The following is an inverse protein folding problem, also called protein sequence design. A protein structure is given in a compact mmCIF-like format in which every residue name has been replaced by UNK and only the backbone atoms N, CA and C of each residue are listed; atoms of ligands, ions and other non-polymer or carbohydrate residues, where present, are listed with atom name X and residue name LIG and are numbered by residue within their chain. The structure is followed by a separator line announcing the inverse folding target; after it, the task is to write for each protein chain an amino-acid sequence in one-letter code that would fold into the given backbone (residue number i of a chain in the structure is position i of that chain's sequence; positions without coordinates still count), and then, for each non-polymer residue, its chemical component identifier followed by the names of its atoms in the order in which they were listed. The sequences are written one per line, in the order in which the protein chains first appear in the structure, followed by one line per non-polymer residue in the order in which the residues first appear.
data_IF_676824665840
#
_entry.id   IF_676824665840
#
_cell.length_a   1.000
_cell.length_b   1.000
_cell.length_c   1.000
_cell.angle_alpha   90.00
_cell.angle_beta   90.00
_cell.angle_gamma   90.00
#
_symmetry.space_group_name_H-M   'P 1'
#
loop_
_entity.id
_entity.type
_entity.pdbx_description
1 polymer ?
#
# COMPACT_ATOMS: atom_id res chain seq x y z
N UNK A 1 7.26 10.48 -6.84
CA UNK A 1 7.37 10.51 -5.41
C UNK A 1 6.98 8.91 -4.59
N UNK A 2 7.25 9.50 -3.69
CA UNK A 2 7.16 8.44 -2.30
C UNK A 2 5.91 8.90 -1.52
N UNK A 3 4.97 7.47 -1.22
CA UNK A 3 4.26 8.00 -0.15
C UNK A 3 4.56 6.83 1.35
N UNK A 4 4.51 7.12 1.77
CA UNK A 4 4.49 6.25 3.21
C UNK A 4 3.24 6.66 4.05
N UNK A 5 2.39 5.44 4.27
CA UNK A 5 0.97 5.77 4.85
C UNK A 5 1.45 5.42 6.32
N UNK A 6 1.32 6.68 7.48
CA UNK A 6 1.67 6.51 8.84
C UNK A 6 1.12 7.14 9.88
N UNK A 7 -0.02 6.24 10.32
CA UNK A 7 -1.20 7.14 10.92
C UNK A 7 -0.89 7.75 11.92
N UNK A 8 0.10 7.62 12.47
CA UNK A 8 -0.05 7.89 14.11
C UNK A 8 1.44 8.95 13.84
N UNK A 9 2.34 9.39 13.08
CA UNK A 9 3.17 9.70 12.70
C UNK A 9 4.48 9.31 13.37
N UNK A 10 5.17 7.82 13.21
CA UNK A 10 5.61 7.31 14.21
C UNK A 10 7.06 6.95 13.14
N UNK A 11 6.93 7.64 11.90
CA UNK A 11 8.34 7.36 11.27
C UNK A 11 9.03 8.21 11.52
N UNK A 12 10.69 7.70 12.01
CA UNK A 12 11.33 9.19 12.50
C UNK A 12 12.38 9.18 11.07
N UNK A 13 12.43 11.22 11.68
CA UNK A 13 12.86 11.65 10.92
C UNK A 13 13.78 11.95 10.48
N UNK A 14 14.84 11.29 10.92
CA UNK A 14 16.02 10.58 10.51
C UNK A 14 16.16 9.49 9.66
N UNK A 15 14.74 8.72 9.34
CA UNK A 15 14.69 7.28 8.28
C UNK A 15 15.43 7.94 7.33
N UNK A 16 16.10 6.41 6.85
CA UNK A 16 16.85 6.48 5.01
C UNK A 16 15.96 7.28 4.26
N UNK A 17 14.57 6.64 4.11
CA UNK A 17 13.52 7.04 3.21
C UNK A 17 13.59 8.78 3.12
N UNK A 18 13.53 9.22 4.65
CA UNK A 18 13.39 10.80 4.49
C UNK A 18 14.84 11.39 4.01
N UNK A 19 15.83 10.92 3.98
CA UNK A 19 17.43 11.20 4.28
C UNK A 19 18.02 11.28 2.80
N UNK A 20 18.13 12.54 1.84
CA UNK A 20 18.93 12.92 0.97
C UNK A 20 19.49 12.17 -0.12
N UNK A 21 19.19 12.51 -1.32
CA UNK A 21 19.91 11.86 -2.64
C UNK A 21 18.84 11.27 -3.99
N UNK A 22 17.79 11.10 -3.43
CA UNK A 22 16.55 10.81 -4.41
C UNK A 22 15.78 11.88 -5.14
N UNK A 23 15.53 11.95 -6.29
CA UNK A 23 14.70 12.94 -6.91
C UNK A 23 13.79 13.12 -6.78
N UNK A 24 12.97 11.93 -5.83
CA UNK A 24 11.99 11.82 -5.52
C UNK A 24 11.93 12.64 -4.32
N UNK A 25 10.60 13.18 -4.48
CA UNK A 25 10.01 14.18 -2.83
C UNK A 25 9.18 12.98 -2.35
N UNK A 26 9.43 12.81 -0.69
CA UNK A 26 8.67 11.86 0.27
C UNK A 26 7.57 12.44 0.61
N UNK A 27 6.47 11.92 0.98
CA UNK A 27 5.07 12.73 1.40
C UNK A 27 4.97 11.27 2.49
N UNK A 28 4.50 11.97 3.72
CA UNK A 28 3.74 10.95 4.94
C UNK A 28 2.16 11.43 5.12
N UNK A 29 1.74 10.22 4.64
CA UNK A 29 0.00 10.48 4.78
C UNK A 29 -0.11 10.10 6.20
N UNK A 30 -0.70 10.95 6.87
CA UNK A 30 -0.95 10.30 8.58
C UNK A 30 -2.33 10.69 8.78
N UNK A 31 -2.71 10.55 10.17
CA UNK A 31 -4.64 10.31 10.32
C UNK A 31 -4.58 12.03 10.40
N UNK A 32 -5.88 12.67 10.21
CA UNK A 32 -6.07 13.46 10.88
C UNK A 32 -6.45 14.05 12.13
N UNK A 33 -6.25 12.81 13.12
CA UNK A 33 -6.21 12.68 14.32
C UNK A 33 -4.49 13.65 14.98
N UNK A 34 -3.49 13.43 14.31
CA UNK A 34 -2.29 14.08 14.84
C UNK A 34 -2.39 15.64 15.02
N UNK A 35 -1.83 15.34 16.10
CA UNK A 35 -1.76 16.76 16.38
C UNK A 35 -0.91 17.70 15.62
N UNK A 36 -1.40 19.21 15.64
CA UNK A 36 -1.03 20.34 14.69
C UNK A 36 0.45 20.71 15.11
N UNK A 37 0.96 20.77 16.59
CA UNK A 37 2.76 20.41 16.88
C UNK A 37 3.31 19.42 16.88
N UNK A 38 2.99 18.30 16.54
CA UNK A 38 3.78 17.06 16.05
C UNK A 38 4.09 17.54 14.79
N UNK A 39 2.83 17.99 13.53
CA UNK A 39 2.81 18.31 12.77
C UNK A 39 3.84 19.16 11.86
N UNK A 40 3.90 20.36 13.02
CA UNK A 40 5.22 21.50 12.81
C UNK A 40 6.81 21.10 13.47
N UNK A 41 6.66 20.13 14.22
CA UNK A 41 8.06 19.74 14.66
C UNK A 41 8.27 18.70 13.53
N UNK A 42 7.97 17.96 12.97
CA UNK A 42 8.39 17.55 11.36
C UNK A 42 8.21 17.56 10.26
N UNK A 43 7.45 19.06 10.20
CA UNK A 43 7.53 19.77 9.36
C UNK A 43 9.18 20.45 9.32
N UNK A 44 9.52 21.34 10.26
CA UNK A 44 10.30 21.61 10.88
C UNK A 44 12.02 20.66 10.53
N UNK A 45 11.33 19.50 11.00
CA UNK A 45 12.73 18.66 10.44
C UNK A 45 12.90 18.40 8.92
N UNK A 46 12.10 19.26 8.15
CA UNK A 46 11.92 18.59 6.20
C UNK A 46 11.36 18.26 5.62
N UNK A 47 10.72 16.98 6.54
CA UNK A 47 9.41 15.79 6.21
C UNK A 47 8.14 16.58 5.99
N UNK A 48 7.67 16.05 4.64
CA UNK A 48 6.61 16.72 3.98
C UNK A 48 5.40 15.46 4.47
N UNK A 49 4.47 16.17 5.18
CA UNK A 49 3.18 15.76 5.69
C UNK A 49 1.97 16.02 4.86
N UNK A 50 0.79 15.11 5.14
CA UNK A 50 -0.83 15.57 4.75
C UNK A 50 -1.29 14.52 5.44
N UNK A 51 -2.76 15.45 6.26
CA UNK A 51 -3.35 14.44 7.12
C UNK A 51 -4.95 13.95 5.66
N UNK A 52 -5.01 12.97 6.24
CA UNK A 52 -5.86 11.98 5.49
C UNK A 52 -6.92 11.76 6.49
N UNK A 53 -8.12 11.23 6.20
CA UNK A 53 -10.01 11.13 6.56
C UNK A 53 -9.36 9.33 7.44
N UNK A 54 -9.65 8.96 8.49
CA UNK A 54 -9.62 7.99 9.20
C UNK A 54 -10.57 7.07 9.01
N UNK A 55 -10.32 5.38 8.98
CA UNK A 55 -11.19 4.16 9.17
C UNK A 55 -10.58 3.38 9.86
N UNK A 56 -11.83 2.86 11.06
CA UNK A 56 -11.03 2.31 11.75
C UNK A 56 -9.67 2.06 12.53
N UNK A 57 -9.42 3.60 12.77
CA UNK A 57 -8.29 4.05 13.83
C UNK A 57 -7.14 3.76 12.56
N UNK A 58 -7.24 3.77 11.84
CA UNK A 58 -6.17 3.64 10.66
C UNK A 58 -6.36 4.69 9.33
N UNK A 59 -5.12 5.37 8.74
CA UNK A 59 -5.51 6.28 7.37
C UNK A 59 -6.55 5.74 6.45
N UNK A 60 -7.71 6.01 5.80
CA UNK A 60 -8.58 5.58 5.34
C UNK A 60 -8.28 5.44 3.67
N UNK A 61 -7.60 4.16 3.08
CA UNK A 61 -6.63 4.23 1.75
C UNK A 61 -7.89 4.70 0.49
N UNK A 62 -8.86 4.58 0.36
CA UNK A 62 -10.09 5.02 -0.41
C UNK A 62 -9.93 6.68 -0.14
N UNK A 63 -9.92 7.31 0.83
CA UNK A 63 -9.65 8.54 0.54
C UNK A 63 -8.26 9.37 0.64
N UNK A 64 -7.35 8.67 0.35
CA UNK A 64 -6.07 8.92 0.48
C UNK A 64 -5.70 8.65 -1.18
N UNK A 65 -6.40 7.50 -1.92
CA UNK A 65 -6.18 7.49 -3.31
C UNK A 65 -7.09 8.23 -4.18
N UNK A 66 -8.08 9.33 -3.32
CA UNK A 66 -8.83 10.61 -3.87
C UNK A 66 -7.70 11.80 -3.75
N UNK A 67 -6.91 11.70 -2.97
CA UNK A 67 -6.17 13.07 -2.59
C UNK A 67 -5.22 12.46 -3.58
N UNK A 68 -3.90 11.42 -3.50
CA UNK A 68 -3.37 11.46 -4.59
C UNK A 68 -3.85 11.68 -5.92
N UNK A 69 -4.82 11.13 -6.72
CA UNK A 69 -5.56 11.39 -7.85
C UNK A 69 -5.65 12.94 -8.34
N UNK A 70 -6.22 13.66 -7.24
CA UNK A 70 -6.50 15.23 -7.05
C UNK A 70 -5.10 16.09 -7.33
N UNK A 71 -3.86 15.07 -6.80
CA UNK A 71 -2.17 15.38 -7.17
C UNK A 71 -1.78 15.06 -8.28
N UNK A 72 -2.34 14.67 -9.30
CA UNK A 72 -2.41 14.31 -10.35
C UNK A 72 -1.57 12.70 -10.25
N UNK A 73 -1.16 12.10 -9.50
CA UNK A 73 -0.61 10.67 -9.18
C UNK A 73 -1.74 9.60 -9.54
N UNK A 74 -1.68 9.30 -10.88
CA UNK A 74 -2.33 8.09 -11.82
C UNK A 74 -1.94 7.18 -11.39
N UNK A 75 -0.62 6.60 -10.94
CA UNK A 75 -0.29 5.33 -10.71
C UNK A 75 0.50 5.25 -9.20
N UNK A 76 0.41 4.45 -8.42
CA UNK A 76 1.54 4.22 -7.42
C UNK A 76 1.91 2.10 -7.56
N UNK A 77 2.87 1.95 -7.58
CA UNK A 77 3.56 0.98 -7.10
C UNK A 77 3.73 0.74 -5.19
N UNK A 78 2.64 -0.10 -4.99
CA UNK A 78 2.33 -0.69 -3.60
C UNK A 78 3.25 -1.48 -3.09
N UNK A 79 4.12 -1.21 -2.21
CA UNK A 79 5.11 -2.33 -1.28
C UNK A 79 5.22 -1.68 0.18
N UNK A 80 4.42 -2.90 0.93
CA UNK A 80 3.65 -2.80 2.32
C UNK A 80 4.05 -4.04 2.89
N UNK A 81 3.58 -3.98 4.08
CA UNK A 81 3.33 -5.43 5.11
C UNK A 81 2.24 -6.06 4.50
N UNK A 82 1.84 -6.76 5.12
CA UNK A 82 0.73 -7.85 5.05
C UNK A 82 -0.35 -6.85 5.57
N UNK A 83 -0.25 -6.12 6.63
CA UNK A 83 -1.90 -5.00 6.89
C UNK A 83 -1.91 -4.28 6.02
N UNK A 84 -1.25 -3.39 5.60
CA UNK A 84 -1.69 -2.85 4.32
C UNK A 84 -1.93 -3.14 2.89
N UNK A 85 -1.40 -4.55 2.51
CA UNK A 85 -1.59 -5.15 1.36
C UNK A 85 -3.52 -5.83 1.58
N UNK A 86 -3.21 -6.38 2.76
CA UNK A 86 -4.93 -7.05 3.02
C UNK A 86 -5.89 -5.64 2.99
N UNK A 87 -5.48 -4.53 3.02
CA UNK A 87 -6.65 -3.91 3.67
C UNK A 87 -6.89 -2.93 2.11
N UNK A 88 -5.72 -2.65 1.39
CA UNK A 88 -5.95 -2.89 -0.32
C UNK A 88 -6.95 -3.57 -0.56
N UNK A 89 -6.55 -5.03 -0.78
CA UNK A 89 -6.89 -6.11 -1.91
C UNK A 89 -8.79 -5.82 -1.15
N UNK A 90 -8.83 -5.49 0.21
CA UNK A 90 -10.67 -5.88 0.63
C UNK A 90 -11.45 -4.42 0.10
N UNK A 91 -10.40 -3.53 0.11
CA UNK A 91 -10.85 -2.07 -0.16
C UNK A 91 -11.17 -1.93 -1.93
N UNK A 92 -10.53 -3.06 -2.39
CA UNK A 92 -10.37 -2.99 -4.08
C UNK A 92 -9.53 -2.19 -4.58
N UNK A 93 -8.46 -1.91 -4.17
CA UNK A 93 -7.73 -0.20 -4.52
C UNK A 93 -6.59 -1.06 -5.29
N UNK A 94 -6.33 -2.01 -5.72
CA UNK A 94 -5.08 -3.17 -6.27
C UNK A 94 -5.86 -3.10 -7.94
N UNK A 95 -5.26 -2.69 -9.19
CA UNK A 95 -5.75 -2.97 -9.99
C UNK A 95 -4.61 -4.30 -10.83
N UNK A 96 -3.81 -4.13 -9.95
CA UNK A 96 -2.40 -4.95 -10.82
C UNK A 96 -1.99 -5.91 -9.80
N UNK A 97 -1.75 -6.80 -9.63
CA UNK A 97 -0.34 -7.97 -8.81
C UNK A 97 1.01 -8.01 -9.98
N UNK A 98 1.37 -8.11 -8.82
CA UNK A 98 3.35 -8.82 -9.13
C UNK A 98 3.62 -9.46 -8.40
N UNK A 99 3.46 -10.77 -8.03
CA UNK A 99 4.11 -11.65 -7.05
C UNK A 99 5.38 -12.37 -7.31
N UNK A 100 6.67 -11.94 -6.94
CA UNK A 100 7.78 -12.83 -6.94
C UNK A 100 8.21 -13.79 -5.98
N UNK A 101 7.84 -14.88 -6.50
CA UNK A 101 8.39 -16.23 -6.12
C UNK A 101 9.76 -16.89 -5.79
N UNK A 102 10.60 -16.55 -4.84
CA UNK A 102 11.83 -17.57 -4.70
C UNK A 102 11.54 -18.87 -4.16
N UNK A 103 12.56 -19.90 -5.17
CA UNK A 103 12.38 -21.16 -4.95
C UNK A 103 13.38 -21.45 -3.26
N UNK A 104 12.53 -20.87 -2.36
CA UNK A 104 13.01 -20.93 -1.00
C UNK A 104 11.86 -21.11 0.19
N UNK A 105 11.84 -21.70 0.97
CA UNK A 105 11.16 -22.13 1.87
C UNK A 105 11.71 -21.89 3.42
N UNK A 106 10.99 -21.24 3.94
CA UNK A 106 11.79 -20.85 5.68
C UNK A 106 10.91 -22.03 5.84
N UNK A 107 10.01 -22.37 6.49
CA UNK A 107 9.66 -23.64 7.11
C UNK A 107 9.42 -23.33 8.72
N UNK A 108 8.95 -22.31 9.07
CA UNK A 108 8.63 -21.32 10.62
C UNK A 108 7.17 -21.11 10.48
N UNK A 109 6.35 -21.10 11.55
CA UNK A 109 5.22 -20.38 11.65
C UNK A 109 5.33 -18.97 11.99
N UNK A 110 6.67 -18.86 11.91
CA UNK A 110 6.68 -16.71 12.18
C UNK A 110 6.82 -16.00 10.66
N UNK A 111 6.89 -16.72 9.70
CA UNK A 111 7.06 -15.50 8.21
C UNK A 111 5.87 -15.04 8.48
N UNK A 112 6.12 -13.82 7.55
CA UNK A 112 4.51 -12.38 7.28
C UNK A 112 4.49 -13.08 6.48
N UNK A 113 2.90 -13.03 6.48
CA UNK A 113 2.05 -13.59 4.94
C UNK A 113 2.31 -12.12 3.93
N UNK A 114 1.48 -12.43 2.90
CA UNK A 114 1.57 -11.37 1.90
C UNK A 114 0.28 -10.04 2.14
N UNK A 115 -0.45 -10.50 2.87
CA UNK A 115 -1.81 -9.99 3.16
C UNK A 115 -2.10 -10.50 4.52
N UNK A 116 -2.60 -9.51 5.59
CA UNK A 116 -3.39 -10.10 6.85
C UNK A 116 -5.08 -9.24 6.81
N UNK A 117 -5.78 -10.00 7.90
CA UNK A 117 -6.86 -9.66 8.53
C UNK A 117 -7.68 -10.68 7.50
N UNK A 118 -8.90 -10.32 7.70
CA UNK A 118 -10.21 -11.42 7.44
C UNK A 118 -10.23 -11.88 6.12
N UNK A 119 -10.06 -13.20 5.42
CA UNK A 119 -10.42 -13.46 4.40
C UNK A 119 -11.61 -14.38 3.79
N UNK A 120 -11.59 -15.12 1.97
CA UNK A 120 -12.89 -15.53 2.41
C UNK A 120 -12.38 -17.23 2.88
N UNK A 121 -14.14 -17.35 3.15
CA UNK A 121 -14.11 -18.67 3.64
C UNK A 121 -14.05 -20.11 2.77
N UNK A 122 -14.27 -19.74 1.84
CA UNK A 122 -14.27 -20.78 0.53
C UNK A 122 -13.29 -20.28 -0.65
N UNK A 123 -12.93 -21.05 -1.23
CA UNK A 123 -12.21 -20.81 -1.91
C UNK A 123 -12.74 -20.21 -3.70
N UNK A 124 -14.06 -20.53 -3.63
CA UNK A 124 -14.86 -19.51 -4.72
C UNK A 124 -15.54 -18.17 -4.49
N UNK A 125 -15.22 -18.05 -2.81
CA UNK A 125 -15.38 -16.03 -2.79
C UNK A 125 -14.01 -16.03 -2.92
N UNK A 126 -12.70 -16.22 -3.53
CA UNK A 126 -11.58 -15.68 -3.88
C UNK A 126 -11.52 -14.67 -4.47
N UNK A 127 -10.66 -13.72 -4.00
CA UNK A 127 -10.09 -13.05 -5.39
C UNK A 127 -9.86 -13.41 -6.76
N UNK A 128 -10.24 -13.61 -7.63
CA UNK A 128 -9.65 -14.22 -8.63
C UNK A 128 -8.59 -13.10 -9.59
N UNK A 129 -7.37 -13.78 -10.18
CA UNK A 129 -6.75 -12.54 -11.08
C UNK A 129 -7.13 -13.48 -12.30
N UNK A 130 -7.40 -12.66 -13.41
CA UNK A 130 -7.34 -12.74 -14.55
C UNK A 130 -6.23 -12.29 -15.39
N UNK A 131 -6.14 -12.66 -17.01
CA UNK A 131 -4.70 -12.39 -17.64
C UNK A 131 -3.63 -12.51 -17.43
N UNK A 132 -3.30 -13.86 -16.85
CA UNK A 132 -2.14 -14.28 -15.69
C UNK A 132 -1.06 -14.36 -16.87
N UNK A 133 -0.06 -13.74 -16.12
CA UNK A 133 1.28 -13.88 -17.08
C UNK A 133 2.57 -14.72 -15.75
N UNK A 134 3.23 -15.17 -16.66
CA UNK A 134 4.52 -15.85 -15.62
C UNK A 134 5.66 -15.50 -16.38
N UNK A 135 6.84 -15.09 -15.64
CA UNK A 135 7.96 -14.84 -16.41
C UNK A 135 8.92 -15.11 -14.89
N UNK A 136 10.22 -15.69 -16.04
CA UNK A 136 11.53 -16.04 -15.03
C UNK A 136 12.25 -15.33 -15.03
N UNK A 137 12.78 -14.72 -13.69
CA UNK A 137 13.49 -13.54 -13.59
C UNK A 137 14.68 -14.50 -12.98
N UNK A 138 15.85 -15.43 -13.49
CA UNK A 138 16.95 -15.79 -12.96
C UNK A 138 16.30 -16.99 -12.46
N UNK A 139 16.55 -17.41 -11.31
CA UNK A 139 15.85 -18.52 -10.53
C UNK A 139 14.46 -18.28 -9.80
N UNK A 140 13.67 -16.71 -9.46
CA UNK A 140 12.67 -16.68 -9.55
C UNK A 140 12.04 -16.63 -10.52
N UNK A 141 10.19 -16.51 -10.08
CA UNK A 141 9.17 -16.60 -10.67
C UNK A 141 8.37 -15.40 -10.57
N UNK A 142 8.12 -14.69 -11.50
CA UNK A 142 7.16 -13.29 -11.41
C UNK A 142 6.35 -13.70 -11.95
N UNK A 143 4.86 -13.80 -11.13
CA UNK A 143 3.28 -13.62 -11.65
C UNK A 143 2.94 -12.60 -11.83
N UNK A 144 2.22 -12.05 -12.74
CA UNK A 144 1.59 -10.91 -12.89
C UNK A 144 0.02 -11.14 -13.35
N UNK A 145 -0.82 -10.74 -12.57
CA UNK A 145 -2.03 -11.20 -12.75
C UNK A 145 -3.17 -9.53 -12.67
N UNK A 146 -4.49 -9.59 -13.08
CA UNK A 146 -5.66 -8.53 -12.90
C UNK A 146 -6.54 -9.09 -12.06
N UNK A 147 -7.16 -8.22 -11.01
CA UNK A 147 -7.90 -8.74 -10.20
C UNK A 147 -9.39 -8.69 -10.86
N UNK A 148 -10.13 -9.91 -10.70
CA UNK A 148 -11.36 -10.26 -11.29
C UNK A 148 -12.63 -9.16 -10.20
N UNK A 149 -12.93 -8.16 -9.50
CA UNK A 149 -13.54 -7.71 -8.68
C UNK A 149 -15.07 -8.07 -9.81
N UNK A 150 -15.54 -8.58 -9.44
CA UNK A 150 -17.47 -8.86 -9.67
C UNK A 150 -18.10 -7.53 -9.74
N UNK A 151 -18.79 -7.42 -11.15
CA UNK A 151 -19.75 -6.59 -11.30
C UNK A 151 -20.74 -5.59 -10.41
N UNK A 152 -20.45 -5.94 -8.88
CA UNK A 152 -21.06 -5.16 -8.09
C UNK A 152 -19.96 -3.67 -8.06
N UNK A 153 -20.54 -2.46 -8.46
CA UNK A 153 -20.33 -1.22 -8.57
C UNK A 153 -18.57 -0.94 -7.79
N UNK A 154 -17.52 -0.86 -8.64
CA UNK A 154 -16.33 -0.69 -8.18
C UNK A 154 -16.18 0.79 -8.86
N UNK A 155 -15.44 2.07 -8.93
CA UNK A 155 -15.26 3.38 -9.37
C UNK A 155 -15.07 2.93 -10.84
N UNK A 156 -15.28 3.91 -11.46
CA UNK A 156 -14.74 3.42 -12.91
C UNK A 156 -13.05 3.95 -13.36
N UNK A 157 -12.60 2.90 -13.71
CA UNK A 157 -10.92 3.25 -13.92
C UNK A 157 -10.84 4.62 -14.74
N UNK A 158 -9.78 5.35 -14.10
CA UNK A 158 -9.12 6.67 -14.40
C UNK A 158 -8.41 6.45 -15.69
#
# INVERSE_FOLDING_TARGET
FRIVVDTNLRTPTGARIMTVGSPSMTLIAVGEDVPAERLEEVRRAGVSTFSCAMRDGRVDLTALMDILGRRSITSILVEGGATLMGAMIRERLIDKFYFFVAPKILGGDDGVPMAAGPGPERIDQCLRLNQVETRRLGDDILLIGYPEYGSGEGPPPG
#
